data_IF_936467698698
#
_entry.id   IF_936467698698
#
_cell.length_a   1.000
_cell.length_b   1.000
_cell.length_c   1.000
_cell.angle_alpha   90.00
_cell.angle_beta   90.00
_cell.angle_gamma   90.00
#
_symmetry.space_group_name_H-M   'P 1'
#
loop_
_entity.id
_entity.type
_entity.pdbx_description
1 polymer ?
#
# COMPACT_ATOMS: atom_id res chain seq x y z
N UNK A 1 -20.25 12.58 21.82
CA UNK A 1 -19.14 13.35 21.64
C UNK A 1 -18.82 14.31 20.78
N UNK A 2 -19.23 14.14 19.73
CA UNK A 2 -18.98 15.32 18.73
C UNK A 2 -19.64 16.02 17.76
N UNK A 3 -20.94 15.78 18.81
CA UNK A 3 -22.09 16.94 18.28
C UNK A 3 -21.89 18.28 19.09
N UNK A 4 -20.88 18.56 20.16
CA UNK A 4 -20.95 19.69 20.38
C UNK A 4 -19.90 20.33 19.13
N UNK A 5 -18.89 19.22 18.68
CA UNK A 5 -17.73 20.17 17.64
C UNK A 5 -18.61 20.50 16.53
N UNK A 6 -20.19 20.45 16.17
CA UNK A 6 -21.08 20.85 14.80
C UNK A 6 -20.88 22.25 14.68
N UNK A 7 -20.95 22.61 15.85
CA UNK A 7 -21.69 24.66 16.15
C UNK A 7 -19.81 25.25 16.53
N UNK A 8 -18.71 24.49 16.45
CA UNK A 8 -17.29 24.70 16.87
C UNK A 8 -16.90 24.94 15.80
N UNK A 9 -16.88 23.59 14.93
CA UNK A 9 -16.05 23.53 13.50
C UNK A 9 -16.67 22.78 12.35
N UNK A 10 -16.69 24.50 11.56
CA UNK A 10 -17.44 23.84 10.39
C UNK A 10 -16.55 23.79 9.02
N UNK A 11 -16.85 22.26 8.96
CA UNK A 11 -15.50 21.40 7.89
C UNK A 11 -15.41 22.15 6.64
N UNK A 12 -16.76 22.28 6.07
CA UNK A 12 -17.27 22.86 4.96
C UNK A 12 -16.22 24.57 4.52
N UNK A 13 -16.91 24.95 5.48
CA UNK A 13 -15.77 26.72 5.79
C UNK A 13 -14.03 26.66 5.42
N UNK A 14 -13.96 25.60 6.75
CA UNK A 14 -12.37 25.39 6.49
C UNK A 14 -11.55 24.52 5.52
N UNK A 15 -12.50 23.66 4.47
CA UNK A 15 -11.90 22.95 3.46
C UNK A 15 -10.42 23.50 2.70
N UNK A 16 -10.68 24.70 2.82
CA UNK A 16 -9.23 25.07 1.93
C UNK A 16 -7.73 25.15 2.90
N UNK A 17 -7.89 25.05 4.05
CA UNK A 17 -6.84 24.54 4.65
C UNK A 17 -6.53 23.01 5.08
N UNK A 18 -8.04 22.50 5.50
CA UNK A 18 -8.13 21.01 5.51
C UNK A 18 -7.84 20.37 4.09
N UNK A 19 -8.03 20.65 2.81
CA UNK A 19 -7.80 20.52 1.63
C UNK A 19 -6.43 20.34 1.24
N UNK A 20 -5.52 21.77 1.70
CA UNK A 20 -4.03 21.81 1.47
C UNK A 20 -3.89 20.85 2.20
N UNK A 21 -3.51 20.28 3.77
CA UNK A 21 -3.27 19.41 4.12
C UNK A 21 -3.53 18.54 3.75
N UNK A 22 -4.36 18.10 2.98
CA UNK A 22 -4.15 16.75 2.40
C UNK A 22 -3.64 16.26 1.30
N UNK A 23 -3.69 17.89 0.50
CA UNK A 23 -2.95 18.27 -0.97
C UNK A 23 -1.43 17.45 -0.77
N UNK A 24 -0.47 18.28 0.91
CA UNK A 24 0.15 17.88 1.15
C UNK A 24 0.82 16.55 1.40
N UNK A 25 0.01 15.51 1.76
CA UNK A 25 0.43 14.37 2.63
C UNK A 25 0.45 13.74 1.19
N UNK A 26 -0.81 14.25 -0.03
CA UNK A 26 -0.23 13.27 -1.15
C UNK A 26 0.11 13.93 -1.86
N UNK A 27 1.34 15.20 -1.92
CA UNK A 27 1.83 15.72 -2.83
C UNK A 27 3.27 14.79 -3.07
N UNK A 28 3.75 13.96 -2.29
CA UNK A 28 5.02 12.83 -2.76
C UNK A 28 4.15 12.17 -3.64
N UNK A 29 3.48 11.21 -3.24
CA UNK A 29 3.03 10.60 -4.14
C UNK A 29 2.46 11.05 -5.73
N UNK A 30 1.85 12.20 -6.10
CA UNK A 30 1.99 13.30 -6.86
C UNK A 30 2.87 13.11 -7.87
N UNK A 31 3.73 13.54 -7.42
CA UNK A 31 5.16 14.05 -8.08
C UNK A 31 5.85 13.38 -8.40
N UNK A 32 6.43 11.91 -7.32
CA UNK A 32 6.27 10.56 -7.84
C UNK A 32 5.97 9.80 -9.19
N UNK A 33 4.75 10.01 -8.96
CA UNK A 33 4.27 9.72 -10.50
C UNK A 33 4.62 10.45 -11.56
N UNK A 34 4.12 11.79 -11.51
CA UNK A 34 4.72 12.51 -12.45
C UNK A 34 6.17 12.33 -13.25
N UNK A 35 6.75 12.77 -12.26
CA UNK A 35 8.20 11.96 -12.81
C UNK A 35 8.59 10.91 -13.28
N UNK A 36 7.90 9.45 -13.28
CA UNK A 36 7.82 8.28 -13.73
C UNK A 36 8.45 8.47 -15.05
N UNK A 37 7.51 9.19 -16.40
CA UNK A 37 8.18 9.34 -17.56
C UNK A 37 9.01 9.70 -17.70
N UNK A 38 9.91 10.79 -17.23
CA UNK A 38 10.99 11.99 -17.09
C UNK A 38 12.39 10.22 -16.89
N UNK A 39 11.99 8.93 -16.56
CA UNK A 39 13.11 8.41 -16.04
C UNK A 39 13.54 8.79 -14.42
N UNK A 40 13.11 9.50 -13.56
CA UNK A 40 12.94 9.38 -12.41
C UNK A 40 11.84 8.68 -11.40
N UNK A 41 12.70 7.98 -10.89
CA UNK A 41 12.13 6.78 -10.49
C UNK A 41 12.13 6.75 -8.76
N UNK A 42 11.20 6.97 -7.76
CA UNK A 42 11.38 6.95 -6.42
C UNK A 42 10.58 5.53 -6.34
N UNK A 43 9.99 4.90 -6.75
CA UNK A 43 9.65 3.73 -6.48
C UNK A 43 10.91 2.32 -6.49
N UNK A 44 10.48 1.64 -5.55
CA UNK A 44 11.56 0.47 -5.14
C UNK A 44 10.07 -0.64 -6.48
N UNK A 45 10.81 -1.16 -7.56
CA UNK A 45 9.58 -2.17 -8.17
C UNK A 45 10.35 -3.77 -8.07
N UNK A 46 10.26 -4.50 -7.48
CA UNK A 46 10.24 -5.62 -6.99
C UNK A 46 10.21 -6.23 -8.58
N UNK A 47 11.11 -7.54 -8.27
CA UNK A 47 11.04 -8.57 -9.33
C UNK A 47 9.49 -8.91 -9.91
N UNK A 48 8.38 -9.45 -8.66
CA UNK A 48 7.17 -9.25 -9.77
C UNK A 48 6.64 -8.09 -11.15
N UNK A 49 7.06 -7.38 -11.11
CA UNK A 49 7.09 -6.20 -12.14
C UNK A 49 8.22 -5.95 -13.11
N UNK A 50 9.82 -6.19 -12.89
CA UNK A 50 10.49 -6.06 -13.66
C UNK A 50 11.34 -7.22 -14.50
N UNK A 51 10.70 -8.50 -13.34
CA UNK A 51 11.73 -9.81 -13.85
C UNK A 51 12.61 -9.80 -12.71
N UNK A 52 13.35 -11.29 -12.34
CA UNK A 52 14.24 -11.43 -11.65
C UNK A 52 14.33 -12.49 -10.80
N UNK A 53 15.25 -13.10 -10.02
CA UNK A 53 15.30 -14.07 -9.27
C UNK A 53 15.32 -13.84 -7.70
N UNK A 54 14.68 -14.08 -6.91
CA UNK A 54 14.79 -13.82 -5.51
C UNK A 54 15.20 -14.89 -4.71
N UNK A 55 15.88 -15.64 -4.16
CA UNK A 55 16.48 -16.54 -3.31
C UNK A 55 16.43 -16.16 -1.88
N UNK A 56 16.20 -17.18 -0.60
CA UNK A 56 15.91 -17.13 0.43
C UNK A 56 16.30 -18.16 1.45
N UNK A 57 17.64 -17.35 2.37
CA UNK A 57 18.32 -18.42 2.68
C UNK A 57 18.35 -18.14 4.28
N UNK A 58 18.92 -19.91 5.16
CA UNK A 58 18.95 -19.71 6.49
C UNK A 58 20.58 -19.23 6.24
N UNK A 59 21.58 -18.36 6.80
CA UNK A 59 22.41 -18.24 7.48
C UNK A 59 23.11 -18.50 8.89
N UNK A 60 22.11 -19.59 9.78
CA UNK A 60 21.79 -19.30 11.26
C UNK A 60 22.90 -18.90 11.85
N UNK A 61 23.56 -17.48 11.51
CA UNK A 61 24.26 -16.27 12.20
C UNK A 61 23.20 -15.15 12.12
N UNK A 62 23.64 -14.08 12.93
CA UNK A 62 22.42 -12.84 13.13
C UNK A 62 23.15 -11.94 11.77
N UNK A 63 22.63 -11.64 10.97
CA UNK A 63 22.85 -10.57 9.93
C UNK A 63 22.99 -9.20 10.56
N UNK A 64 24.09 -8.54 10.61
CA UNK A 64 24.34 -7.05 10.63
C UNK A 64 24.23 -6.70 9.20
N UNK A 65 24.42 -5.27 9.21
CA UNK A 65 24.89 -4.43 7.91
C UNK A 65 26.17 -4.86 7.06
N UNK A 66 27.13 -5.19 7.71
CA UNK A 66 28.02 -5.81 7.49
C UNK A 66 28.00 -6.94 6.98
N UNK A 67 27.75 -7.86 7.32
CA UNK A 67 27.50 -9.40 7.11
C UNK A 67 26.56 -9.25 5.28
N UNK A 68 25.45 -8.27 5.94
CA UNK A 68 24.58 -7.75 4.25
C UNK A 68 25.24 -7.50 3.04
N UNK A 69 26.72 -6.67 3.70
CA UNK A 69 27.29 -6.29 2.52
C UNK A 69 27.98 -7.07 1.93
N UNK A 70 28.60 -7.96 2.95
CA UNK A 70 29.27 -9.20 2.37
C UNK A 70 28.86 -10.35 1.47
N UNK A 71 27.33 -10.44 2.34
CA UNK A 71 26.84 -11.39 1.10
C UNK A 71 26.23 -10.83 0.03
N UNK A 72 26.28 -9.51 -0.68
CA UNK A 72 25.72 -8.92 -1.92
C UNK A 72 26.99 -8.93 -2.71
N UNK A 73 28.37 -8.86 -2.14
CA UNK A 73 29.43 -8.89 -2.74
C UNK A 73 29.72 -10.52 -3.29
N UNK A 74 29.28 -11.73 -2.49
CA UNK A 74 29.59 -12.86 -2.55
C UNK A 74 28.84 -13.53 -3.92
N UNK A 75 27.39 -12.74 -3.68
CA UNK A 75 26.17 -12.81 -4.72
C UNK A 75 27.15 -12.44 -6.16
N UNK A 76 27.78 -11.23 -6.42
CA UNK A 76 28.25 -10.49 -7.10
C UNK A 76 29.02 -11.37 -7.39
N UNK A 77 30.31 -11.53 -6.94
CA UNK A 77 30.85 -12.52 -7.92
C UNK A 77 30.94 -13.76 -8.24
N UNK A 78 30.40 -14.38 -7.82
CA UNK A 78 29.82 -15.70 -8.12
C UNK A 78 29.03 -15.98 -9.57
N UNK A 79 28.05 -14.74 -9.37
CA UNK A 79 26.95 -14.80 -10.36
C UNK A 79 27.39 -13.79 -11.85
N UNK A 80 28.14 -12.95 -11.30
CA UNK A 80 28.68 -12.04 -12.32
C UNK A 80 27.45 -10.42 -12.24
N UNK A 81 26.54 -11.17 -11.15
CA UNK A 81 25.53 -9.78 -11.48
C UNK A 81 25.13 -9.19 -9.97
N UNK A 82 25.33 -8.11 -9.77
CA UNK A 82 25.16 -7.10 -8.71
C UNK A 82 23.76 -7.72 -7.86
N UNK A 83 23.53 -7.81 -6.76
CA UNK A 83 21.98 -8.03 -6.52
C UNK A 83 21.15 -6.84 -6.42
N UNK A 84 20.15 -6.56 -6.69
CA UNK A 84 19.41 -5.18 -6.23
C UNK A 84 18.84 -5.05 -5.28
N UNK A 85 19.12 -6.12 -4.25
CA UNK A 85 18.54 -5.91 -2.76
C UNK A 85 19.18 -7.32 -2.11
N UNK A 86 19.56 -6.94 -1.07
CA UNK A 86 20.03 -8.10 0.16
C UNK A 86 19.84 -7.46 1.32
N UNK A 87 18.54 -8.30 1.93
CA UNK A 87 17.83 -8.10 2.93
C UNK A 87 17.29 -8.81 3.98
N UNK A 88 18.08 -8.06 5.31
CA UNK A 88 17.57 -9.70 6.68
C UNK A 88 15.97 -9.83 6.62
N UNK A 89 15.37 -11.06 6.35
CA UNK A 89 14.11 -11.37 7.20
C UNK A 89 13.78 -11.97 8.15
N UNK A 90 12.89 -13.13 8.57
CA UNK A 90 13.36 -13.55 10.40
C UNK A 90 14.30 -13.75 10.33
N UNK A 91 14.70 -13.93 11.91
CA UNK A 91 15.63 -14.25 12.65
C UNK A 91 16.95 -14.14 11.73
N UNK A 92 17.45 -15.24 11.18
CA UNK A 92 18.76 -15.87 11.07
C UNK A 92 18.91 -15.46 9.59
N UNK A 93 17.48 -15.55 8.70
CA UNK A 93 17.11 -15.81 6.72
C UNK A 93 17.47 -14.45 6.50
N UNK A 94 17.84 -14.51 5.07
CA UNK A 94 18.49 -13.58 4.04
C UNK A 94 17.62 -13.35 2.95
N UNK A 95 17.03 -12.62 2.49
CA UNK A 95 16.39 -12.40 0.95
C UNK A 95 17.40 -11.87 -0.17
N UNK A 96 17.56 -12.57 -0.56
CA UNK A 96 18.62 -11.69 -2.33
C UNK A 96 17.41 -11.31 -3.29
N UNK A 97 17.59 -10.49 -3.89
CA UNK A 97 16.91 -9.97 -4.94
C UNK A 97 17.79 -10.06 -6.01
N UNK A 98 17.85 -10.21 -7.18
CA UNK A 98 18.96 -9.69 -8.29
C UNK A 98 18.19 -9.95 -9.28
N UNK A 99 18.36 -9.15 -10.78
CA UNK A 99 18.15 -9.92 -12.12
C UNK A 99 17.88 -11.34 -12.49
N UNK A 100 16.97 -11.70 -13.45
CA UNK A 100 17.04 -13.18 -13.73
C UNK A 100 18.35 -13.82 -14.12
N UNK A 101 18.48 -14.92 -13.24
CA UNK A 101 19.32 -15.77 -12.98
C UNK A 101 19.36 -17.08 -13.99
N UNK A 102 20.02 -17.84 -14.34
CA UNK A 102 19.98 -19.23 -14.99
C UNK A 102 20.28 -20.43 -13.50
N UNK A 103 20.28 -21.16 -14.26
CA UNK A 103 20.34 -22.51 -13.15
C UNK A 103 22.32 -22.34 -12.72
N UNK A 104 22.89 -22.45 -13.70
CA UNK A 104 24.45 -22.61 -13.02
C UNK A 104 24.26 -21.44 -12.19
N UNK A 105 24.04 -20.12 -12.89
CA UNK A 105 24.63 -18.97 -11.78
C UNK A 105 23.92 -18.96 -10.30
N UNK A 106 22.79 -19.57 -10.39
CA UNK A 106 21.94 -20.04 -9.19
C UNK A 106 23.03 -20.66 -8.32
N UNK A 107 23.04 -21.90 -8.84
CA UNK A 107 24.09 -22.93 -8.47
C UNK A 107 25.36 -21.93 -7.84
N UNK A 108 26.05 -21.47 -8.38
CA UNK A 108 27.28 -21.00 -8.19
C UNK A 108 27.06 -20.04 -6.97
N UNK A 109 25.94 -19.24 -7.04
CA UNK A 109 25.28 -18.62 -6.16
C UNK A 109 25.68 -19.13 -4.38
N UNK A 110 24.60 -20.20 -4.65
CA UNK A 110 24.67 -21.05 -3.69
C UNK A 110 25.95 -21.77 -2.97
N UNK A 111 26.65 -22.10 -3.89
CA UNK A 111 28.28 -23.04 -3.79
C UNK A 111 28.57 -21.77 -2.64
N UNK A 112 28.59 -20.65 -3.19
CA UNK A 112 30.04 -19.96 -2.69
C UNK A 112 29.22 -19.52 -1.38
N UNK A 113 28.23 -19.29 -1.23
CA UNK A 113 27.07 -18.68 0.09
C UNK A 113 27.14 -20.22 1.11
N UNK A 114 27.34 -21.28 0.75
CA UNK A 114 27.45 -22.54 1.32
C UNK A 114 28.59 -22.73 1.86
N UNK A 115 30.33 -22.37 1.34
CA UNK A 115 31.45 -22.25 1.75
C UNK A 115 31.52 -21.21 2.50
N UNK A 116 31.25 -20.13 2.47
CA UNK A 116 31.77 -18.75 2.82
C UNK A 116 30.49 -19.18 4.68
N UNK A 117 29.84 -19.86 4.36
CA UNK A 117 28.93 -19.67 5.72
C UNK A 117 28.16 -21.35 6.43
N UNK A 118 28.66 -22.28 5.76
CA UNK A 118 28.89 -23.72 6.13
C UNK A 118 26.96 -24.23 6.32
N UNK A 119 26.67 -23.38 4.93
CA UNK A 119 25.14 -24.11 4.91
C UNK A 119 25.15 -25.45 4.18
N UNK A 120 23.63 -26.27 4.55
CA UNK A 120 23.47 -27.47 4.44
C UNK A 120 22.93 -27.42 2.85
N UNK A 121 23.13 -28.73 2.41
CA UNK A 121 22.09 -28.69 0.79
C UNK A 121 21.41 -29.63 0.89
N UNK A 122 20.86 -29.73 2.15
CA UNK A 122 19.95 -31.12 2.20
C UNK A 122 20.59 -32.82 1.61
N UNK A 123 21.68 -32.63 1.73
CA UNK A 123 22.59 -34.10 1.62
C UNK A 123 23.16 -34.87 2.44
N UNK A 124 23.08 -33.42 3.75
CA UNK A 124 23.82 -34.00 4.90
C UNK A 124 22.99 -34.96 5.70
N UNK A 125 23.33 -35.79 6.48
CA UNK A 125 22.57 -36.97 7.59
C UNK A 125 22.65 -36.41 8.77
N UNK A 126 21.60 -36.15 9.90
CA UNK A 126 22.19 -36.05 11.35
C UNK A 126 22.74 -37.50 11.68
N UNK A 127 23.11 -37.57 13.15
CA UNK A 127 23.53 -38.90 14.00
C UNK A 127 22.54 -40.22 13.10
N UNK A 128 20.75 -39.92 13.85
CA UNK A 128 20.01 -40.84 13.50
C UNK A 128 19.59 -41.59 11.76
N UNK A 129 20.52 -40.82 11.12
CA UNK A 129 20.47 -40.84 9.54
C UNK A 129 19.42 -40.28 9.13
N UNK A 130 18.82 -39.40 9.42
CA UNK A 130 17.22 -38.59 8.26
C UNK A 130 18.61 -37.38 7.89
N UNK A 131 17.72 -36.83 7.19
CA UNK A 131 18.56 -36.16 5.91
C UNK A 131 18.30 -34.22 6.75
N UNK A 132 18.90 -33.55 6.74
CA UNK A 132 18.88 -32.20 7.33
C UNK A 132 18.71 -31.34 6.29
N UNK A 133 17.09 -30.72 6.54
CA UNK A 133 16.75 -30.06 5.60
C UNK A 133 18.04 -28.56 5.15
N UNK A 134 17.67 -28.54 3.57
CA UNK A 134 18.89 -27.63 2.78
C UNK A 134 18.14 -25.90 3.58
N UNK A 135 19.56 -25.20 3.60
CA UNK A 135 19.44 -24.22 4.30
C UNK A 135 18.92 -22.95 2.99
N UNK A 136 18.82 -23.59 1.86
CA UNK A 136 18.23 -23.16 0.70
C UNK A 136 16.46 -22.86 0.78
N UNK A 137 15.62 -22.14 1.37
CA UNK A 137 14.48 -22.52 1.58
C UNK A 137 13.51 -21.99 0.49
N UNK A 138 13.65 -21.32 -0.33
CA UNK A 138 12.70 -20.71 -1.29
C UNK A 138 13.97 -20.08 -2.66
N UNK A 139 13.72 -20.14 -3.82
CA UNK A 139 13.94 -19.67 -5.11
C UNK A 139 13.04 -19.42 -5.88
N UNK A 140 12.45 -18.06 -6.10
CA UNK A 140 11.37 -17.86 -6.70
C UNK A 140 12.18 -16.85 -8.08
N UNK A 141 11.91 -17.44 -9.24
CA UNK A 141 12.36 -16.71 -10.66
C UNK A 141 11.15 -16.42 -11.46
N UNK A 142 11.21 -15.36 -11.79
CA UNK A 142 10.03 -14.72 -12.22
C UNK A 142 10.78 -13.90 -14.00
N UNK A 143 10.23 -14.16 -15.05
CA UNK A 143 10.58 -14.20 -16.70
C UNK A 143 10.38 -12.64 -16.59
N UNK A 144 11.31 -12.00 -17.00
CA UNK A 144 10.87 -10.46 -17.52
C UNK A 144 9.71 -10.17 -18.47
N UNK A 145 9.52 -11.33 -19.23
CA UNK A 145 7.74 -11.46 -20.13
C UNK A 145 6.75 -11.66 -18.93
N UNK A 146 7.19 -12.51 -18.05
CA UNK A 146 5.91 -12.80 -17.24
C UNK A 146 5.32 -11.59 -16.07
N UNK A 147 6.94 -11.21 -15.49
CA UNK A 147 6.48 -9.61 -15.05
C UNK A 147 5.88 -8.46 -15.80
N UNK A 148 5.97 -8.97 -16.90
CA UNK A 148 5.40 -7.41 -17.88
C UNK A 148 3.89 -7.79 -18.07
N UNK A 149 3.54 -9.29 -18.10
CA UNK A 149 2.05 -9.96 -18.24
C UNK A 149 1.38 -9.75 -16.53
N UNK A 150 1.91 -9.87 -15.19
CA UNK A 150 1.19 -9.52 -14.49
C UNK A 150 1.44 -8.02 -14.18
N UNK A 151 2.03 -7.21 -14.39
CA UNK A 151 1.93 -6.12 -14.15
C UNK A 151 0.62 -5.02 -14.85
N UNK A 152 0.61 -5.77 -16.59
CA UNK A 152 -0.40 -5.62 -17.21
C UNK A 152 -1.88 -6.14 -16.81
N UNK A 153 -2.01 -7.29 -16.37
CA UNK A 153 -3.16 -7.98 -15.57
C UNK A 153 -3.07 -6.73 -14.33
N UNK A 154 -2.61 -6.84 -13.79
CA UNK A 154 -2.62 -5.55 -12.39
C UNK A 154 -3.34 -3.96 -13.01
N UNK A 155 -2.75 -3.60 -13.64
CA UNK A 155 -3.25 -2.75 -14.05
C UNK A 155 -4.83 -2.29 -14.90
N UNK A 156 -4.50 -3.60 -15.68
CA UNK A 156 -6.21 -4.21 -15.96
C UNK A 156 -7.51 -4.15 -14.87
N UNK A 157 -6.85 -4.94 -13.68
CA UNK A 157 -7.93 -5.13 -12.65
C UNK A 157 -8.10 -4.11 -11.77
N UNK A 158 -7.26 -2.91 -11.64
CA UNK A 158 -7.25 -2.13 -10.85
C UNK A 158 -7.99 -0.90 -11.73
N UNK A 159 -7.94 -1.09 -12.80
CA UNK A 159 -8.67 0.04 -13.93
C UNK A 159 -10.21 -0.90 -14.09
N UNK A 160 -10.78 -1.89 -14.00
CA UNK A 160 -12.18 -2.33 -13.96
C UNK A 160 -12.24 -2.06 -12.75
N UNK A 161 -11.41 -2.55 -11.10
CA UNK A 161 -12.48 -2.42 -10.15
C UNK A 161 -12.46 -0.60 -9.88
N UNK A 162 -11.88 0.04 -10.15
CA UNK A 162 -12.21 1.95 -10.16
C UNK A 162 -13.48 1.52 -11.02
N UNK A 163 -13.49 1.49 -12.27
CA UNK A 163 -14.83 1.73 -13.16
C UNK A 163 -16.13 0.86 -12.38
N UNK A 164 -15.83 -0.39 -12.51
CA UNK A 164 -16.86 -0.95 -11.42
C UNK A 164 -17.54 0.15 -10.25
N UNK A 165 -16.57 0.32 -9.43
CA UNK A 165 -17.15 1.22 -8.33
C UNK A 165 -17.49 3.08 -8.30
N UNK A 166 -17.02 3.31 -9.71
CA UNK A 166 -17.56 4.42 -10.39
C UNK A 166 -19.27 4.15 -10.85
N UNK A 167 -19.27 3.46 -11.67
CA UNK A 167 -20.48 2.68 -12.19
C UNK A 167 -21.37 2.63 -11.05
N UNK A 168 -20.86 2.01 -9.86
CA UNK A 168 -21.73 2.33 -8.52
C UNK A 168 -22.09 3.48 -8.08
N UNK A 169 -21.07 4.18 -7.55
CA UNK A 169 -21.26 5.59 -7.09
C UNK A 169 -22.71 6.15 -8.27
N UNK A 170 -22.70 6.11 -9.57
CA UNK A 170 -22.81 6.83 -10.54
C UNK A 170 -24.51 6.57 -10.67
N UNK A 171 -24.71 5.31 -10.24
CA UNK A 171 -26.36 4.85 -10.09
C UNK A 171 -26.71 4.86 -8.76
N UNK A 172 -25.82 4.77 -7.71
CA UNK A 172 -26.65 5.00 -6.00
C UNK A 172 -26.61 6.52 -5.88
N UNK A 173 -25.96 7.65 -6.31
CA UNK A 173 -25.68 8.67 -6.13
C UNK A 173 -25.68 10.08 -7.35
N UNK A 174 -25.81 11.20 -7.17
CA UNK A 174 -25.81 12.51 -8.01
C UNK A 174 -24.18 12.75 -8.28
N UNK A 175 -24.02 12.64 -9.72
CA UNK A 175 -22.59 13.32 -10.68
C UNK A 175 -22.09 13.77 -10.02
N UNK A 176 -22.16 14.94 -9.02
CA UNK A 176 -21.57 15.60 -8.59
C UNK A 176 -20.82 15.26 -7.15
N UNK A 177 -21.91 14.32 -5.87
CA UNK A 177 -21.01 13.85 -5.38
C UNK A 177 -20.38 12.40 -5.53
N UNK A 178 -20.06 12.08 -7.41
CA UNK A 178 -19.56 11.25 -7.51
C UNK A 178 -18.03 11.68 -7.67
N UNK A 179 -18.29 12.94 -8.51
CA UNK A 179 -16.78 13.23 -8.65
C UNK A 179 -16.25 13.74 -7.08
N UNK A 180 -16.92 14.30 -6.33
CA UNK A 180 -16.60 14.51 -4.53
C UNK A 180 -15.99 13.29 -4.27
N UNK A 181 -16.50 11.79 -4.53
CA UNK A 181 -15.67 10.54 -3.80
C UNK A 181 -14.35 10.36 -5.00
N UNK A 182 -14.83 10.38 -6.27
CA UNK A 182 -13.34 9.79 -7.11
C UNK A 182 -11.95 10.99 -6.47
N UNK A 183 -12.78 11.90 -6.36
CA UNK A 183 -11.61 13.12 -5.82
C UNK A 183 -10.69 12.76 -4.27
N UNK A 184 -11.86 12.07 -3.79
CA UNK A 184 -11.36 11.61 -2.34
C UNK A 184 -10.74 10.16 -2.07
N UNK A 185 -11.29 9.47 -3.19
CA UNK A 185 -10.21 7.97 -3.11
C UNK A 185 -8.71 8.63 -4.15
N UNK A 186 -8.71 9.56 -5.04
CA UNK A 186 -7.43 9.83 -5.83
C UNK A 186 -6.63 10.14 -4.59
N UNK A 187 -6.81 11.17 -3.65
CA UNK A 187 -6.12 11.33 -2.53
C UNK A 187 -5.55 10.19 -2.19
N UNK A 188 -6.84 9.19 -1.74
CA UNK A 188 -6.02 8.15 -0.93
C UNK A 188 -5.29 7.11 -1.52
N UNK A 189 -5.26 6.96 -2.93
CA UNK A 189 -4.24 6.47 -3.64
C UNK A 189 -3.16 7.06 -3.15
N UNK A 190 -2.81 8.51 -4.02
CA UNK A 190 -1.17 9.01 -3.59
C UNK A 190 -0.90 9.13 -2.40
N UNK A 191 -1.75 9.48 -1.25
CA UNK A 191 -1.33 9.28 0.12
C UNK A 191 -0.54 7.67 0.53
N UNK A 192 -0.86 6.80 -0.62
CA UNK A 192 -0.53 5.43 -0.03
C UNK A 192 1.03 5.24 -0.92
N UNK A 193 0.44 5.55 -2.32
CA UNK A 193 2.34 6.02 -3.06
C UNK A 193 3.31 6.53 -2.10
N UNK A 194 2.84 7.52 -1.67
CA UNK A 194 3.98 8.48 -1.02
C UNK A 194 4.73 7.59 -0.24
N UNK A 195 3.46 7.30 1.15
CA UNK A 195 4.07 6.16 1.88
C UNK A 195 5.16 4.84 1.14
N UNK A 196 4.53 4.00 0.01
CA UNK A 196 5.41 3.31 -0.37
C UNK A 196 6.82 4.13 -0.76
N UNK A 197 6.52 5.40 -0.99
CA UNK A 197 8.40 6.05 -1.78
C UNK A 197 8.72 6.13 -0.55
N UNK A 198 8.24 7.28 0.84
CA UNK A 198 9.02 7.24 2.05
C UNK A 198 9.66 5.99 2.71
N UNK A 199 8.88 4.78 2.37
CA UNK A 199 9.67 3.64 3.57
C UNK A 199 10.25 2.57 2.72
N UNK A 200 10.39 3.17 1.21
CA UNK A 200 11.04 2.17 0.60
C UNK A 200 10.69 1.05 0.13
N UNK A 201 9.39 0.90 0.45
CA UNK A 201 8.64 -0.69 0.35
C UNK A 201 8.39 -0.91 -1.24
N UNK A 202 8.97 -2.35 -1.46
CA UNK A 202 8.86 -2.87 -2.77
C UNK A 202 7.60 -2.59 -3.20
N UNK A 203 7.28 -2.39 -4.71
CA UNK A 203 5.92 -2.16 -5.33
C UNK A 203 5.84 -3.69 -6.18
N UNK A 204 5.58 -4.42 -5.27
CA UNK A 204 5.17 -5.55 -6.19
C UNK A 204 3.53 -5.98 -6.18
N UNK A 205 3.04 -7.94 -6.45
CA UNK A 205 1.61 -7.70 -6.39
C UNK A 205 0.81 -7.10 -5.08
N UNK A 206 1.45 -7.42 -3.95
CA UNK A 206 0.65 -7.08 -2.98
C UNK A 206 0.74 -5.54 -2.90
N UNK A 207 0.96 -4.33 -3.36
CA UNK A 207 0.48 -3.19 -3.88
C UNK A 207 -0.55 -2.69 -4.23
N UNK A 208 -0.84 -3.54 -5.00
CA UNK A 208 -2.33 -3.82 -6.23
C UNK A 208 -3.55 -4.16 -5.01
N UNK A 209 -3.35 -5.18 -4.03
CA UNK A 209 -3.95 -5.81 -3.01
C UNK A 209 -4.27 -4.76 -2.15
N UNK A 210 -3.09 -3.45 -1.29
CA UNK A 210 -3.51 -2.76 -0.47
C UNK A 210 -4.08 -1.43 -1.47
N UNK A 211 -3.89 -1.27 -2.66
CA UNK A 211 -4.42 -0.41 -3.04
C UNK A 211 -6.41 -0.33 -3.49
N UNK A 212 -6.88 -1.82 -4.13
CA UNK A 212 -7.95 -2.38 -3.80
C UNK A 212 -8.68 -2.08 -2.75
N UNK A 213 -7.83 -2.73 -1.63
CA UNK A 213 -8.81 -3.07 -0.17
C UNK A 213 -8.73 -1.22 0.57
N UNK A 214 -7.67 -0.49 -0.04
CA UNK A 214 -8.03 0.94 1.01
C UNK A 214 -9.22 1.55 -0.36
N UNK A 215 -9.21 1.54 -1.21
CA UNK A 215 -9.94 2.16 -2.15
C UNK A 215 -11.82 1.48 -1.62
N UNK A 216 -11.95 0.82 -1.21
CA UNK A 216 -12.92 -0.43 -0.58
C UNK A 216 -13.13 -0.09 0.59
N UNK A 217 -12.30 0.48 1.47
CA UNK A 217 -12.24 0.50 2.68
C UNK A 217 -12.65 2.20 2.63
N UNK A 218 -12.18 3.45 2.33
CA UNK A 218 -12.42 4.70 1.91
C UNK A 218 -13.57 4.96 1.03
N UNK A 219 -14.08 4.28 0.09
CA UNK A 219 -15.59 4.23 -0.49
C UNK A 219 -16.62 4.16 0.30
N UNK A 220 -16.44 3.04 1.28
CA UNK A 220 -17.56 2.73 2.39
C UNK A 220 -17.81 4.00 3.60
N UNK A 221 -16.60 4.28 3.67
CA UNK A 221 -16.49 5.70 5.21
C UNK A 221 -17.62 7.08 4.21
N UNK A 222 -17.02 7.07 2.83
CA UNK A 222 -17.67 8.18 2.18
C UNK A 222 -19.30 7.96 1.75
N UNK A 223 -19.67 7.01 1.69
CA UNK A 223 -21.11 6.47 1.33
C UNK A 223 -21.68 6.63 2.86
N UNK A 224 -21.25 6.47 3.58
CA UNK A 224 -22.25 6.48 5.17
C UNK A 224 -22.09 7.89 5.21
N UNK A 225 -21.36 9.02 5.12
CA UNK A 225 -21.66 10.48 5.17
C UNK A 225 -22.38 10.79 4.08
N UNK A 226 -22.43 10.65 2.80
CA UNK A 226 -23.24 10.76 1.65
C UNK A 226 -24.57 10.52 1.94
N UNK A 227 -25.18 9.11 2.24
CA UNK A 227 -26.06 8.72 3.27
C UNK A 227 -27.00 9.42 4.06
N UNK A 228 -25.93 10.22 5.12
CA UNK A 228 -26.63 11.00 6.51
C UNK A 228 -27.02 12.25 5.72
N UNK A 229 -25.86 12.64 4.71
CA UNK A 229 -26.29 14.14 3.62
C UNK A 229 -27.90 13.81 2.68
N UNK A 230 -27.71 12.58 2.43
CA UNK A 230 -29.34 12.89 1.71
C UNK A 230 -30.88 12.73 2.72
N UNK A 231 -30.37 11.82 3.89
CA UNK A 231 -31.55 11.94 5.11
C UNK A 231 -31.57 13.61 5.33
N UNK A 232 -30.24 13.93 5.69
CA UNK A 232 -30.70 15.57 6.41
C UNK A 232 -31.18 16.68 5.27
N UNK A 233 -30.69 16.47 4.16
CA UNK A 233 -31.25 17.00 3.27
C UNK A 233 -33.18 16.96 2.84
N UNK A 234 -33.54 15.65 3.22
CA UNK A 234 -34.81 15.27 3.42
C UNK A 234 -35.51 16.27 4.51
N UNK A 235 -34.97 16.23 5.37
CA UNK A 235 -35.29 17.01 7.05
C UNK A 235 -35.14 18.70 6.87
N UNK A 236 -34.33 18.76 6.32
CA UNK A 236 -33.72 20.22 6.69
C UNK A 236 -33.64 21.22 5.56
N UNK A 237 -34.59 21.48 4.97
CA UNK A 237 -35.39 21.68 3.92
C UNK A 237 -34.38 23.63 3.79
N UNK A 238 -34.60 24.23 4.72
CA UNK A 238 -34.40 25.42 4.86
C UNK A 238 -32.79 25.90 5.18
N UNK A 239 -32.24 24.76 5.29
CA UNK A 239 -30.56 25.17 5.85
C UNK A 239 -30.05 25.16 4.26
N UNK A 240 -29.22 25.41 4.31
CA UNK A 240 -27.82 25.84 3.04
C UNK A 240 -27.09 24.48 3.01
N UNK A 241 -26.88 23.94 2.20
CA UNK A 241 -26.26 22.67 1.97
C UNK A 241 -25.12 22.17 2.68
N UNK A 242 -23.89 23.43 2.70
CA UNK A 242 -23.11 23.33 3.44
C UNK A 242 -23.38 23.01 4.72
N UNK A 243 -24.04 23.77 5.38
CA UNK A 243 -24.21 23.50 7.00
C UNK A 243 -25.49 21.38 6.85
N UNK A 244 -25.95 21.47 6.08
CA UNK A 244 -25.93 20.28 6.15
C UNK A 244 -25.18 19.11 6.07
N UNK A 245 -23.90 19.60 4.73
CA UNK A 245 -23.11 18.61 4.74
C UNK A 245 -22.14 18.43 6.18
N UNK A 246 -21.87 19.61 7.10
CA UNK A 246 -20.94 20.14 8.05
C UNK A 246 -21.62 18.86 9.35
N UNK A 247 -22.93 19.37 9.40
CA UNK A 247 -23.93 18.38 10.39
C UNK A 247 -24.15 16.94 10.05
N UNK A 248 -23.75 16.17 8.51
CA UNK A 248 -23.98 15.03 8.50
C UNK A 248 -22.61 14.67 8.78
N UNK A 249 -21.28 15.03 8.72
CA UNK A 249 -20.26 14.56 9.22
C UNK A 249 -20.48 14.36 10.44
N UNK A 250 -20.22 15.51 10.81
CA UNK A 250 -20.41 14.90 12.82
C UNK A 250 -21.37 14.07 13.21
N UNK A 251 -22.62 14.39 12.45
CA UNK A 251 -23.54 12.94 13.00
C UNK A 251 -22.74 11.61 13.20
N UNK A 252 -21.97 11.71 11.84
CA UNK A 252 -21.63 9.97 11.21
C UNK A 252 -19.94 9.95 11.86
N UNK A 253 -19.26 11.12 12.54
CA UNK A 253 -17.65 10.83 12.81
C UNK A 253 -17.65 9.77 13.82
N UNK A 254 -18.53 9.57 14.82
CA UNK A 254 -18.24 8.55 15.62
C UNK A 254 -18.05 7.10 15.49
N UNK A 255 -19.14 6.60 14.34
CA UNK A 255 -19.36 5.30 13.66
C UNK A 255 -17.69 5.71 12.90
N UNK A 256 -17.36 6.27 11.89
CA UNK A 256 -16.50 6.53 11.45
C UNK A 256 -15.29 6.04 11.77
N UNK A 257 -14.98 7.03 13.43
CA UNK A 257 -13.83 6.79 14.47
C UNK A 257 -13.63 5.56 14.38
N UNK A 258 -15.03 5.13 15.36
CA UNK A 258 -14.60 3.43 15.80
C UNK A 258 -14.46 2.47 15.10
N UNK A 259 -15.23 2.54 13.59
CA UNK A 259 -14.76 1.43 12.36
C UNK A 259 -13.15 1.45 12.01
N UNK A 260 -13.11 2.53 12.05
CA UNK A 260 -11.17 3.06 11.54
C UNK A 260 -10.39 2.08 12.76
N UNK A 261 -10.52 2.78 14.16
CA UNK A 261 -9.85 2.38 14.99
C UNK A 261 -10.39 0.94 15.43
N UNK A 262 -11.44 0.20 15.25
CA UNK A 262 -11.29 -1.23 15.49
C UNK A 262 -10.46 -2.14 14.10
N UNK A 263 -10.30 -1.06 13.09
CA UNK A 263 -9.81 -1.77 12.17
C UNK A 263 -7.93 -1.36 12.23
N UNK A 264 -7.72 -0.33 12.61
CA UNK A 264 -6.14 -0.09 12.65
C UNK A 264 -5.81 -1.04 14.05
N UNK A 265 -6.79 -1.36 15.15
CA UNK A 265 -5.81 -2.38 16.24
C UNK A 265 -5.58 -3.51 15.40
N UNK A 266 -6.95 -3.93 14.78
CA UNK A 266 -6.72 -5.47 14.26
C UNK A 266 -5.21 -5.47 13.28
N UNK A 267 -5.14 -4.44 12.31
CA UNK A 267 -4.00 -4.05 11.12
C UNK A 267 -2.50 -4.15 12.13
N UNK A 268 -2.69 -3.63 13.32
CA UNK A 268 -1.95 -2.84 13.65
C UNK A 268 -0.95 -4.00 14.77
N UNK A 269 -2.32 -5.04 15.41
CA UNK A 269 -1.71 -6.16 15.69
C UNK A 269 -0.49 -6.80 14.94
N UNK A 270 -1.56 -7.26 13.35
CA UNK A 270 -0.67 -7.41 12.60
C UNK A 270 0.72 -7.38 12.15
N UNK A 271 0.95 -6.30 12.03
CA UNK A 271 2.16 -5.10 12.42
C UNK A 271 3.06 -5.45 13.69
N UNK A 272 2.70 -5.79 14.14
CA UNK A 272 3.92 -5.91 15.58
C UNK A 272 4.20 -7.03 15.92
N UNK A 273 3.15 -8.27 15.65
CA UNK A 273 2.99 -9.64 16.02
C UNK A 273 3.55 -10.58 14.61
N UNK A 274 3.36 -9.58 13.31
CA UNK A 274 3.68 -10.83 12.15
C UNK A 274 4.82 -10.51 11.53
N UNK A 275 4.90 -11.17 10.80
CA UNK A 275 6.26 -11.74 10.21
C UNK A 275 6.62 -10.88 9.28
N UNK A 276 7.88 -10.34 9.30
CA UNK A 276 8.67 -9.20 8.27
C UNK A 276 7.75 -9.09 7.05
N UNK A 277 8.04 -10.20 6.09
CA UNK A 277 7.17 -10.30 5.00
C UNK A 277 5.36 -9.73 4.53
N UNK A 278 5.11 -10.00 5.91
CA UNK A 278 3.34 -9.22 5.89
C UNK A 278 4.07 -7.76 6.27
N UNK A 279 5.01 -6.98 6.95
CA UNK A 279 4.96 -5.82 6.41
C UNK A 279 4.82 -4.76 5.91
N UNK A 280 5.28 -5.44 4.44
CA UNK A 280 5.13 -4.70 3.37
C UNK A 280 3.91 -4.64 3.11
N UNK A 281 2.87 -5.46 3.40
CA UNK A 281 1.41 -4.94 3.38
C UNK A 281 0.92 -4.18 4.03
N UNK A 282 0.97 -4.47 5.52
CA UNK A 282 0.49 -3.73 6.72
C UNK A 282 0.92 -2.21 6.83
N UNK A 283 1.95 -2.04 6.35
CA UNK A 283 2.31 -0.59 7.13
C UNK A 283 1.29 0.07 5.98
N UNK A 284 1.93 0.09 4.13
CA UNK A 284 0.97 0.73 3.40
C UNK A 284 -0.39 1.29 4.13
N UNK A 285 -1.35 -0.32 4.37
CA UNK A 285 -2.45 -0.45 4.35
C UNK A 285 -3.06 0.62 6.11
N UNK A 286 -1.93 0.78 6.80
CA UNK A 286 -2.43 1.35 7.52
C UNK A 286 -2.48 2.78 7.50
N UNK A 287 -1.92 3.46 6.63
CA UNK A 287 -1.61 5.07 6.35
C UNK A 287 -2.76 4.94 5.17
N UNK A 288 -3.21 3.92 4.61
CA UNK A 288 -3.74 4.31 3.69
C UNK A 288 -5.62 4.17 4.29
N UNK A 289 -5.48 3.40 5.44
CA UNK A 289 -6.89 3.50 6.50
C UNK A 289 -7.01 4.83 6.81
N UNK A 290 -5.94 4.94 7.10
CA UNK A 290 -5.74 6.82 8.16
C UNK A 290 -6.28 7.92 6.98
N UNK A 291 -5.77 7.91 5.96
CA UNK A 291 -5.76 8.54 4.72
C UNK A 291 -7.09 8.78 4.32
N UNK A 292 -7.80 7.50 4.18
CA UNK A 292 -9.81 7.27 3.81
C UNK A 292 -10.51 7.75 5.26
N UNK A 293 -10.20 7.97 6.48
CA UNK A 293 -10.95 8.60 7.25
C UNK A 293 -10.87 9.51 6.79
N UNK A 294 -9.55 10.67 6.88
CA UNK A 294 -9.11 11.87 6.45
C UNK A 294 -10.15 12.23 5.25
N UNK A 295 -9.84 11.69 4.23
CA UNK A 295 -10.64 12.18 2.92
C UNK A 295 -12.22 12.42 2.84
N UNK A 296 -12.65 11.27 3.62
CA UNK A 296 -14.28 10.90 3.57
C UNK A 296 -14.83 11.59 4.92
N UNK A 297 -13.93 11.83 5.39
CA UNK A 297 -14.70 13.48 6.06
C UNK A 297 -14.37 14.97 6.11
N UNK A 298 -13.39 14.81 5.55
CA UNK A 298 -12.57 16.68 5.35
C UNK A 298 -12.46 16.69 3.79
N UNK A 299 -12.65 16.23 2.76
CA UNK A 299 -12.43 16.15 1.09
C UNK A 299 -13.65 15.57 0.55
N UNK A 300 -14.12 14.49 0.70
CA UNK A 300 -15.31 14.60 -0.04
C UNK A 300 -16.90 15.12 0.52
N UNK A 301 -16.99 15.17 1.68
CA UNK A 301 -18.27 16.15 1.39
C UNK A 301 -18.28 17.85 1.28
N UNK A 302 -17.03 18.25 2.17
CA UNK A 302 -16.99 19.86 1.13
C UNK A 302 -16.81 19.95 -0.40
N UNK A 303 -16.10 19.33 -0.85
CA UNK A 303 -15.94 19.25 -2.41
C UNK A 303 -17.32 18.86 -2.78
N UNK A 304 -18.16 17.94 -2.58
CA UNK A 304 -19.50 18.37 -2.96
C UNK A 304 -20.44 19.30 -2.32
N UNK A 305 -20.31 19.77 -1.51
CA UNK A 305 -20.80 21.05 -0.89
C UNK A 305 -20.69 22.41 -1.69
N UNK A 306 -19.70 22.73 -2.59
CA UNK A 306 -18.53 23.47 -3.50
C UNK A 306 -19.50 23.42 -4.87
N UNK A 307 -19.06 21.64 -5.25
CA UNK A 307 -19.86 21.99 -6.37
C UNK A 307 -21.33 22.09 -6.57
N UNK A 308 -22.22 21.68 -5.73
CA UNK A 308 -23.26 22.41 -5.51
C UNK A 308 -23.83 23.71 -5.31
N UNK A 309 -23.18 24.23 -4.62
CA UNK A 309 -22.67 26.00 -4.35
C UNK A 309 -22.57 26.42 -6.09
N UNK A 310 -21.73 26.77 -6.68
CA UNK A 310 -21.18 26.80 -8.10
C UNK A 310 -22.01 26.46 -9.28
N UNK A 311 -23.28 25.62 -8.69
CA UNK A 311 -24.45 25.64 -10.23
C UNK A 311 -25.71 26.43 -9.60
N UNK A 312 -25.18 27.37 -8.92
CA UNK A 312 -26.46 27.95 -8.74
C UNK A 312 -25.75 29.64 -8.90
#
# INVERSE_FOLDING_TARGET
>A
MFAKLENKFNVVDKFNILGTIGLIFALLGIVSVILLPFNVNFFNFDIDFLGGTTMTYDMHTELDKAELDNIAKLVEDASGVAPSSVQKSEGTQVVIKTTTLDTEKRDAVFSALKEAYNLNDGTAKDADGNIIPTDMLSVDNVDPVMGADLRNAAIVSAFLAILCMLIYIAIRFDWRSGLAAIAALAHDVFVVMGAYVVFRIPVNMTFIAVVLTILGYSINATIIIFDRIRENRKVLKKTSFGEIVNKSIWQTATRSLNTTITTLLAVGLIAILGVSSIQNFVIPLIVGIIAGLYSSMFISGPIWAKLIKNSK
#
